data_IF_528013031438
#
_entry.id   IF_528013031438
#
_cell.length_a   1.000
_cell.length_b   1.000
_cell.length_c   1.000
_cell.angle_alpha   90.00
_cell.angle_beta   90.00
_cell.angle_gamma   90.00
#
_symmetry.space_group_name_H-M   'P 1'
#
loop_
_entity.id
_entity.type
_entity.pdbx_description
1 polymer ?
#
# COMPACT_ATOMS: atom_id res chain seq x y z
N UNK A 1 -16.10 -5.41 3.88
CA UNK A 1 -16.22 -6.54 3.44
C UNK A 1 -16.52 -6.93 1.73
N UNK A 2 -15.84 -7.23 1.16
CA UNK A 2 -16.56 -7.58 -0.73
C UNK A 2 -16.48 -9.52 -0.44
N UNK A 3 -17.68 -9.91 -0.98
CA UNK A 3 -18.01 -11.00 -1.43
C UNK A 3 -18.48 -10.86 -2.86
N UNK A 4 -17.74 -11.56 -3.04
CA UNK A 4 -18.02 -11.65 -4.84
C UNK A 4 -16.98 -11.84 -5.62
N UNK A 5 -16.94 -12.33 -6.91
CA UNK A 5 -16.07 -12.88 -8.18
C UNK A 5 -14.68 -11.95 -7.89
N UNK A 6 -14.70 -10.82 -7.32
CA UNK A 6 -13.25 -9.80 -6.47
C UNK A 6 -12.70 -10.89 -5.78
N UNK A 7 -13.07 -11.66 -4.35
CA UNK A 7 -12.43 -12.42 -3.79
C UNK A 7 -12.08 -13.62 -4.17
N UNK A 8 -11.90 -14.12 -5.45
CA UNK A 8 -11.30 -14.94 -6.54
C UNK A 8 -10.36 -14.48 -7.02
N UNK A 9 -10.35 -13.37 -7.34
CA UNK A 9 -9.31 -12.67 -7.63
C UNK A 9 -8.20 -12.23 -6.48
N UNK A 10 -8.59 -11.83 -5.73
CA UNK A 10 -8.27 -11.98 -4.02
C UNK A 10 -7.71 -13.49 -3.96
N UNK A 11 -7.89 -14.42 -4.54
CA UNK A 11 -7.27 -15.95 -4.34
C UNK A 11 -6.17 -16.02 -5.02
N UNK A 12 -5.73 -15.09 -6.21
CA UNK A 12 -4.34 -15.23 -6.89
C UNK A 12 -3.02 -14.29 -6.50
N UNK A 13 -3.74 -13.56 -5.34
CA UNK A 13 -2.98 -12.31 -5.14
C UNK A 13 -2.20 -12.20 -3.80
N UNK A 14 -2.39 -13.65 -3.08
CA UNK A 14 -1.44 -13.79 -1.91
C UNK A 14 -1.16 -15.28 -2.03
N UNK A 15 -1.15 -16.27 -2.65
CA UNK A 15 -0.51 -17.15 -3.05
C UNK A 15 1.16 -16.75 -3.43
N UNK A 16 0.78 -16.14 -4.09
CA UNK A 16 1.95 -15.96 -5.91
C UNK A 16 3.31 -15.39 -5.37
N UNK A 17 3.44 -14.99 -4.03
CA UNK A 17 4.54 -14.37 -3.98
C UNK A 17 5.73 -14.87 -3.31
N UNK A 18 4.65 -16.39 -2.80
CA UNK A 18 6.29 -17.14 -2.90
C UNK A 18 6.66 -18.45 -3.56
N UNK A 19 5.37 -18.73 -4.68
CA UNK A 19 5.57 -19.44 -5.44
C UNK A 19 5.78 -18.96 -7.03
N UNK A 20 6.14 -17.73 -7.44
CA UNK A 20 6.16 -17.35 -8.57
C UNK A 20 7.44 -16.80 -8.82
N UNK A 21 8.37 -17.98 -8.69
CA UNK A 21 9.55 -18.07 -9.50
C UNK A 21 9.51 -18.52 -10.77
N UNK A 22 8.49 -18.67 -11.45
CA UNK A 22 7.85 -19.23 -12.48
C UNK A 22 7.43 -18.20 -13.57
N UNK A 23 7.47 -16.85 -13.11
CA UNK A 23 6.51 -16.21 -14.46
C UNK A 23 7.11 -14.45 -13.97
N UNK A 24 8.43 -14.65 -14.48
CA UNK A 24 9.01 -13.24 -14.60
C UNK A 24 8.09 -11.74 -15.39
N UNK A 25 7.42 -12.49 -16.50
CA UNK A 25 6.18 -11.10 -16.64
C UNK A 25 5.92 -10.44 -15.95
N UNK A 26 4.89 -11.33 -15.28
CA UNK A 26 4.17 -10.99 -14.06
C UNK A 26 4.40 -10.45 -13.02
N UNK A 27 5.96 -10.74 -12.80
CA UNK A 27 6.72 -9.81 -11.43
C UNK A 27 7.18 -8.32 -12.07
N UNK A 28 7.40 -8.48 -13.53
CA UNK A 28 7.54 -7.12 -13.95
C UNK A 28 6.52 -6.29 -13.69
N UNK A 29 5.13 -6.56 -14.56
CA UNK A 29 4.20 -5.38 -14.53
C UNK A 29 3.67 -4.96 -12.64
N UNK A 30 4.12 -5.87 -11.97
CA UNK A 30 3.80 -5.68 -10.66
C UNK A 30 5.00 -4.79 -10.20
N UNK A 31 5.71 -5.11 -10.35
CA UNK A 31 6.77 -4.04 -9.97
C UNK A 31 6.70 -2.68 -10.67
N UNK A 32 6.53 -2.18 -11.79
CA UNK A 32 5.79 -0.97 -12.46
C UNK A 32 4.61 -0.56 -11.79
N UNK A 33 3.56 -1.10 -11.90
CA UNK A 33 2.38 -0.47 -10.94
C UNK A 33 2.80 -0.09 -9.40
N UNK A 34 3.42 -0.69 -8.74
CA UNK A 34 4.36 -0.63 -7.55
C UNK A 34 4.88 1.17 -7.53
N UNK A 35 5.64 1.21 -8.24
CA UNK A 35 6.19 2.40 -8.38
C UNK A 35 5.55 3.51 -8.91
N UNK A 36 4.72 3.12 -10.26
CA UNK A 36 3.38 4.22 -10.41
C UNK A 36 2.32 4.77 -9.62
N UNK A 37 2.43 3.61 -8.51
CA UNK A 37 1.79 4.24 -7.38
C UNK A 37 2.59 5.07 -6.38
N UNK A 38 3.47 4.55 -6.01
CA UNK A 38 4.57 5.36 -4.97
C UNK A 38 4.80 6.66 -5.99
N UNK A 39 5.23 6.85 -6.92
CA UNK A 39 5.15 8.32 -7.85
C UNK A 39 4.30 9.20 -7.77
N UNK A 40 3.05 8.47 -7.77
CA UNK A 40 1.89 9.17 -7.93
C UNK A 40 1.50 9.65 -6.06
N UNK A 41 1.23 9.17 -5.18
CA UNK A 41 1.56 9.09 -3.56
C UNK A 41 2.58 10.23 -3.12
N UNK A 42 3.87 10.57 -3.81
CA UNK A 42 4.56 11.37 -3.61
C UNK A 42 4.62 12.14 -3.84
N UNK A 43 3.74 12.70 -5.41
CA UNK A 43 3.47 13.84 -6.42
C UNK A 43 2.20 14.60 -5.21
N UNK A 44 1.39 13.92 -4.69
CA UNK A 44 0.33 14.14 -3.62
C UNK A 44 0.67 14.72 -2.63
N UNK A 45 2.00 13.74 -2.01
CA UNK A 45 2.34 14.47 -0.58
C UNK A 45 2.92 16.40 -1.03
N UNK A 46 3.85 16.19 -2.06
CA UNK A 46 4.47 17.26 -2.17
C UNK A 46 3.45 18.54 -2.65
N UNK A 47 2.67 18.09 -3.57
CA UNK A 47 1.38 19.02 -3.59
C UNK A 47 0.93 19.58 -2.44
N UNK A 48 0.35 18.40 -1.54
CA UNK A 48 -0.07 18.89 -0.05
C UNK A 48 0.93 19.75 0.85
N UNK A 49 2.44 19.51 0.83
CA UNK A 49 3.20 20.44 1.51
C UNK A 49 3.04 21.87 0.90
N UNK A 50 3.21 22.11 -0.49
CA UNK A 50 3.15 23.17 -0.93
C UNK A 50 2.14 24.17 -0.96
N UNK A 51 0.52 23.51 -0.55
CA UNK A 51 -0.45 23.63 -0.74
C UNK A 51 -0.68 24.01 0.93
N UNK A 52 0.10 23.65 1.47
CA UNK A 52 -0.13 23.47 3.18
C UNK A 52 -1.44 22.67 3.81
N UNK A 53 -1.62 21.63 2.94
CA UNK A 53 -2.42 20.69 3.71
C UNK A 53 -2.19 19.41 4.29
N UNK A 54 -0.32 18.95 3.87
CA UNK A 54 -0.11 18.20 4.98
C UNK A 54 1.39 18.97 5.49
N UNK A 55 1.29 19.12 6.77
CA UNK A 55 2.22 20.18 7.73
C UNK A 55 3.45 19.51 8.21
N UNK A 56 3.23 17.76 7.58
CA UNK A 56 4.59 16.97 7.60
C UNK A 56 6.19 17.95 6.88
N UNK A 57 6.97 18.16 6.57
CA UNK A 57 8.31 18.38 6.21
C UNK A 57 9.24 17.59 5.92
N UNK A 58 8.39 16.27 6.06
CA UNK A 58 9.46 14.72 5.22
C UNK A 58 9.76 14.57 4.20
N UNK A 59 10.44 14.20 3.43
CA UNK A 59 10.72 13.71 2.02
C UNK A 59 9.70 13.27 1.65
N UNK A 60 8.88 13.51 0.21
CA UNK A 60 7.48 13.17 -0.33
C UNK A 60 7.98 11.48 -0.66
N UNK A 61 9.21 11.60 -1.00
CA UNK A 61 9.66 10.42 -1.85
C UNK A 61 8.99 9.08 -0.60
N UNK A 62 10.00 9.03 0.81
CA UNK A 62 9.94 8.26 2.00
C UNK A 62 8.59 8.12 2.36
N UNK A 63 7.88 9.14 2.62
CA UNK A 63 6.85 9.17 3.37
C UNK A 63 5.81 8.45 2.65
N UNK A 64 5.73 8.42 0.70
CA UNK A 64 4.88 7.33 -0.49
C UNK A 64 5.22 5.87 -0.15
N UNK A 65 6.88 5.55 0.16
CA UNK A 65 7.23 4.11 0.30
C UNK A 65 6.32 3.70 1.89
N UNK A 66 6.73 4.56 2.78
CA UNK A 66 6.60 4.13 4.07
C UNK A 66 4.42 4.00 3.91
N UNK A 67 3.91 4.67 3.36
CA UNK A 67 2.24 4.25 3.19
C UNK A 67 2.10 3.36 2.13
N UNK A 68 3.08 2.90 1.38
CA UNK A 68 2.58 2.00 0.85
C UNK A 68 3.07 0.26 0.77
N UNK A 69 4.36 0.64 1.91
CA UNK A 69 4.31 -0.48 2.72
C UNK A 69 3.21 -1.22 3.68
N UNK A 70 3.07 -0.26 4.40
CA UNK A 70 1.96 -0.36 5.23
C UNK A 70 0.30 -0.74 4.63
N UNK A 71 0.17 0.06 3.42
CA UNK A 71 -0.93 -0.61 2.83
C UNK A 71 -1.10 -2.12 2.47
N UNK A 72 0.82 -2.45 1.91
CA UNK A 72 0.27 -3.89 1.46
C UNK A 72 0.85 -4.95 2.30
N UNK A 73 1.34 -4.40 3.73
CA UNK A 73 1.74 -5.28 4.59
C UNK A 73 -0.26 -5.69 5.65
N UNK A 74 -0.87 -4.16 5.32
CA UNK A 74 -2.14 -4.53 5.75
C UNK A 74 -3.07 -5.68 4.86
N UNK A 75 -2.91 -6.21 3.62
CA UNK A 75 -2.97 -6.92 2.56
C UNK A 75 -2.76 -8.29 3.19
N UNK A 76 -1.77 -8.40 3.39
CA UNK A 76 -1.51 -9.54 4.24
C UNK A 76 -2.27 -10.15 5.30
N UNK A 77 -1.66 -9.07 6.18
CA UNK A 77 -2.71 -9.51 8.04
C UNK A 77 -3.66 -9.37 7.84
N UNK A 78 -4.57 -9.20 6.66
CA UNK A 78 -6.36 -9.33 6.96
C UNK A 78 -6.00 -10.92 5.77
N UNK A 79 -5.46 -11.10 5.27
CA UNK A 79 -5.64 -12.40 5.15
C UNK A 79 -5.30 -13.98 5.83
N UNK A 80 -4.46 -13.04 6.75
CA UNK A 80 -3.90 -14.02 7.99
C UNK A 80 -4.64 -14.21 9.35
N UNK A 81 -5.68 -13.50 9.16
CA UNK A 81 -6.34 -13.14 10.59
C UNK A 81 -5.83 -12.40 11.71
N UNK A 82 -4.53 -12.04 11.25
CA UNK A 82 -3.85 -11.16 12.04
C UNK A 82 -3.53 -9.83 11.90
N UNK A 83 -4.67 -9.06 11.88
CA UNK A 83 -4.77 -7.65 11.18
C UNK A 83 -5.25 -7.12 13.02
N UNK A 84 -4.81 -6.34 13.76
CA UNK A 84 -5.22 -5.87 14.99
C UNK A 84 -6.88 -5.50 14.60
N UNK A 85 -6.98 -5.86 15.54
CA UNK A 85 -8.87 -5.86 16.73
C UNK A 85 -9.02 -4.23 15.78
N UNK A 86 -8.38 -3.09 15.74
CA UNK A 86 -8.90 -1.92 14.92
C UNK A 86 -7.75 -1.49 13.83
N UNK A 87 -8.17 -1.95 12.88
CA UNK A 87 -7.72 -1.38 11.60
C UNK A 87 -8.09 -0.11 11.23
N UNK A 88 -8.70 0.76 11.88
CA UNK A 88 -8.86 2.28 11.64
C UNK A 88 -8.09 2.70 12.75
N UNK A 89 -7.65 2.14 14.00
CA UNK A 89 -6.67 3.07 14.63
C UNK A 89 -5.05 2.83 13.74
N UNK A 90 -5.09 1.73 13.31
CA UNK A 90 -3.82 1.48 12.66
C UNK A 90 -3.77 2.56 11.22
N UNK A 91 -4.92 2.77 10.85
CA UNK A 91 -4.84 4.08 9.66
C UNK A 91 -4.28 4.86 10.22
N UNK A 92 -5.37 5.63 11.76
CA UNK A 92 -5.36 6.62 11.61
C UNK A 92 -3.71 7.05 12.31
N UNK A 93 -3.26 6.14 12.93
CA UNK A 93 -1.79 6.03 13.27
C UNK A 93 -0.92 5.61 12.40
N UNK A 94 -1.12 5.51 11.12
CA UNK A 94 -0.01 5.49 10.13
C UNK A 94 -0.37 6.81 9.55
N UNK A 95 -1.29 7.34 9.28
CA UNK A 95 -1.51 8.65 8.96
C UNK A 95 -1.19 10.02 9.31
N UNK A 96 -0.37 10.00 10.64
CA UNK A 96 0.71 10.65 10.97
C UNK A 96 1.37 11.41 10.36
N UNK A 97 2.19 10.08 9.92
CA UNK A 97 2.92 10.56 8.83
C UNK A 97 3.02 12.33 7.93
N UNK A 98 2.12 12.71 8.00
CA UNK A 98 1.24 14.00 7.15
C UNK A 98 1.09 14.81 7.76
N UNK A 99 0.98 14.71 9.40
CA UNK A 99 1.05 15.78 10.08
C UNK A 99 2.18 16.41 10.02
#
# INVERSE_FOLDING_TARGET
>A
MSRGDEGKLGCLLVGGIVELGHFSHVGAVLREQISNRRVLIARLISQGQQDGSIGSASDPDTVAELLLSLLYGMRVLGKTGSCTANAEVFVATALKVLD
#
